data_IF_130635746014
#
_entry.id   IF_130635746014
#
_cell.length_a   1.000
_cell.length_b   1.000
_cell.length_c   1.000
_cell.angle_alpha   90.00
_cell.angle_beta   90.00
_cell.angle_gamma   90.00
#
_symmetry.space_group_name_H-M   'P 1'
#
loop_
_entity.id
_entity.type
_entity.pdbx_description
1 polymer ?
#
# COMPACT_ATOMS: atom_id res chain seq x y z
N UNK A 1 -12.20 26.26 30.40
CA UNK A 1 -10.89 27.09 29.80
C UNK A 1 -9.89 27.04 30.54
N UNK A 2 -9.55 25.93 31.07
CA UNK A 2 -8.50 25.81 31.89
C UNK A 2 -7.46 24.05 30.83
N UNK A 3 -7.38 23.98 30.51
CA UNK A 3 -6.53 22.77 29.82
C UNK A 3 -5.86 22.70 28.51
N UNK A 4 -5.85 24.27 28.19
CA UNK A 4 -4.49 24.19 27.68
C UNK A 4 -3.50 25.43 27.52
N UNK A 5 -3.28 25.50 29.30
CA UNK A 5 -2.26 26.22 29.27
C UNK A 5 -0.75 25.94 30.02
N UNK A 6 -1.20 23.96 29.81
CA UNK A 6 0.41 23.01 29.99
C UNK A 6 1.15 23.10 28.88
N UNK A 7 0.67 22.53 27.52
CA UNK A 7 1.46 22.33 26.47
C UNK A 7 2.45 23.17 26.08
N UNK A 8 3.09 24.36 26.88
CA UNK A 8 4.63 24.85 26.89
C UNK A 8 5.98 24.17 27.12
N UNK A 9 5.45 22.82 27.77
CA UNK A 9 6.84 22.05 28.45
C UNK A 9 6.93 20.74 27.94
N UNK A 10 6.14 20.02 27.25
CA UNK A 10 6.08 18.90 27.34
C UNK A 10 6.42 18.21 25.47
N UNK A 11 6.85 18.64 24.60
CA UNK A 11 7.28 18.25 23.35
C UNK A 11 9.08 18.76 23.73
N UNK A 12 9.92 17.38 24.11
CA UNK A 12 10.95 17.57 23.47
C UNK A 12 11.68 17.41 22.44
N UNK A 13 11.06 15.95 21.97
CA UNK A 13 11.59 15.37 20.91
C UNK A 13 10.21 15.39 20.31
N UNK A 14 10.80 15.36 18.76
CA UNK A 14 9.60 14.65 17.92
C UNK A 14 10.28 13.72 17.24
N UNK A 15 9.66 12.40 17.05
CA UNK A 15 10.15 11.35 16.19
C UNK A 15 9.09 11.58 14.75
N UNK A 16 10.12 11.80 14.11
CA UNK A 16 9.78 11.47 12.33
C UNK A 16 9.89 9.73 11.61
N UNK A 17 9.37 9.31 10.97
CA UNK A 17 9.40 8.03 10.40
C UNK A 17 9.69 8.29 9.40
N UNK A 18 11.07 7.77 8.22
CA UNK A 18 11.05 8.39 7.15
C UNK A 18 12.29 7.22 6.68
N UNK A 19 11.56 6.05 5.73
CA UNK A 19 12.48 4.83 5.61
C UNK A 19 13.60 4.49 4.64
N UNK A 20 13.85 6.19 3.83
CA UNK A 20 14.46 6.12 2.98
C UNK A 20 14.13 7.27 2.19
N UNK A 21 15.69 7.84 1.83
CA UNK A 21 15.75 9.08 1.07
C UNK A 21 15.71 9.49 -0.19
N UNK A 22 15.40 8.44 -0.94
CA UNK A 22 14.87 8.20 -2.64
C UNK A 22 13.47 8.57 -2.47
N UNK A 23 12.94 9.49 -3.35
CA UNK A 23 11.54 9.35 -3.28
C UNK A 23 10.90 8.84 -4.18
N UNK A 24 11.64 7.65 -5.15
CA UNK A 24 10.72 6.62 -5.88
C UNK A 24 10.66 5.58 -4.64
N UNK A 25 11.79 5.08 -3.93
CA UNK A 25 11.81 4.37 -2.74
C UNK A 25 10.44 4.69 -1.85
N UNK A 26 10.35 5.41 -1.56
CA UNK A 26 9.52 6.32 -0.48
C UNK A 26 7.97 6.05 -1.11
N UNK A 27 7.50 6.26 -2.35
CA UNK A 27 6.47 6.09 -2.74
C UNK A 27 6.67 3.93 -2.58
N UNK A 28 7.30 3.45 -3.25
CA UNK A 28 7.21 1.69 -3.17
C UNK A 28 6.84 1.91 -2.03
N UNK A 29 7.69 2.05 -0.62
CA UNK A 29 7.47 1.77 0.55
C UNK A 29 5.98 2.22 0.95
N UNK A 30 5.56 3.52 1.23
CA UNK A 30 4.65 3.95 1.53
C UNK A 30 3.49 3.82 1.06
N UNK A 31 3.53 3.59 0.10
CA UNK A 31 2.50 3.08 -1.42
C UNK A 31 1.56 4.54 -1.42
N UNK A 32 2.29 5.65 -1.26
CA UNK A 32 1.94 7.19 -1.15
C UNK A 32 2.99 8.25 -1.53
N UNK A 33 2.78 8.92 -2.49
CA UNK A 33 3.63 10.27 -2.58
C UNK A 33 3.24 11.10 -1.57
N UNK A 34 4.64 11.65 -0.77
CA UNK A 34 4.87 12.57 -0.03
C UNK A 34 5.93 12.72 0.39
N UNK A 35 7.35 12.51 0.03
CA UNK A 35 8.43 12.42 0.53
C UNK A 35 9.20 13.72 1.21
N UNK A 36 8.89 14.92 -0.42
CA UNK A 36 9.21 16.36 -0.01
C UNK A 36 8.34 16.68 1.06
N UNK A 37 7.31 16.37 1.51
CA UNK A 37 6.46 16.82 2.63
C UNK A 37 7.09 16.32 3.94
N UNK A 38 7.41 15.15 3.89
CA UNK A 38 8.00 14.35 5.17
C UNK A 38 9.41 15.51 5.17
N UNK A 39 10.25 15.79 4.31
CA UNK A 39 11.99 16.26 4.29
C UNK A 39 11.51 17.94 4.94
N UNK A 40 10.35 18.62 4.61
CA UNK A 40 9.74 19.67 4.55
C UNK A 40 9.98 19.70 6.43
N UNK A 41 9.00 18.67 6.52
CA UNK A 41 8.52 18.37 7.89
C UNK A 41 9.95 18.34 9.27
N UNK A 42 10.97 17.56 8.65
CA UNK A 42 11.96 17.37 9.54
C UNK A 42 12.70 18.63 9.32
N UNK A 43 12.86 19.47 7.77
CA UNK A 43 13.56 20.57 8.10
C UNK A 43 12.89 21.52 9.04
N UNK A 44 11.74 21.57 9.33
CA UNK A 44 11.14 23.01 9.92
C UNK A 44 11.35 22.51 11.31
N UNK A 45 11.13 20.84 11.63
CA UNK A 45 11.30 20.69 13.16
C UNK A 45 12.30 20.64 13.44
N UNK A 46 13.63 20.37 12.99
CA UNK A 46 15.05 20.70 12.75
C UNK A 46 15.47 22.21 13.57
N UNK A 47 15.02 23.52 12.52
CA UNK A 47 14.45 24.80 12.77
C UNK A 47 13.93 25.19 13.65
N UNK A 48 13.01 24.21 14.08
CA UNK A 48 12.10 24.69 15.30
C UNK A 48 12.64 25.36 16.88
N UNK A 49 11.99 25.61 17.64
CA UNK A 49 12.25 25.40 19.05
C UNK A 49 12.67 23.84 19.94
N UNK A 50 11.61 23.18 19.06
CA UNK A 50 12.27 21.51 19.53
C UNK A 50 13.63 21.10 19.92
N UNK A 51 13.93 20.83 20.88
CA UNK A 51 14.97 20.85 21.02
C UNK A 51 16.22 19.58 20.19
N UNK A 52 15.69 18.44 19.85
CA UNK A 52 15.76 17.27 19.40
C UNK A 52 15.01 17.06 18.41
N UNK A 53 15.00 16.69 17.29
CA UNK A 53 14.56 16.04 16.51
C UNK A 53 15.04 14.57 16.48
N UNK A 54 14.26 13.19 16.19
CA UNK A 54 14.46 11.72 16.36
C UNK A 54 13.93 11.01 14.76
N UNK A 55 14.82 10.40 14.17
CA UNK A 55 14.47 9.64 13.22
C UNK A 55 14.59 8.49 12.65
N UNK A 56 13.35 8.09 12.81
CA UNK A 56 13.18 6.12 12.89
C UNK A 56 13.08 5.94 11.59
N UNK A 57 14.15 4.78 11.13
CA UNK A 57 14.40 4.26 9.72
C UNK A 57 14.17 2.57 10.11
N UNK A 58 13.39 1.71 9.52
CA UNK A 58 13.39 0.68 8.96
C UNK A 58 14.24 0.16 8.05
N UNK A 59 15.45 -0.81 8.63
CA UNK A 59 15.88 -1.23 7.62
C UNK A 59 15.90 -2.60 7.00
N UNK A 60 15.57 -2.82 5.61
CA UNK A 60 15.01 -3.73 5.13
C UNK A 60 16.70 -3.98 3.77
N UNK A 61 16.52 -5.15 3.73
CA UNK A 61 17.84 -5.70 2.78
C UNK A 61 17.50 -5.89 1.41
N UNK A 62 18.23 -5.42 0.57
CA UNK A 62 17.98 -4.90 -0.73
C UNK A 62 16.82 -3.81 -0.90
N UNK A 63 17.02 -3.03 -0.51
CA UNK A 63 15.37 -1.97 -0.29
C UNK A 63 16.69 -0.54 -0.43
N UNK A 64 16.90 -0.47 1.44
CA UNK A 64 17.41 0.72 1.89
C UNK A 64 18.36 0.85 2.40
N UNK A 65 18.96 -0.94 2.81
CA UNK A 65 20.58 -0.63 3.28
C UNK A 65 21.34 -0.28 2.81
N UNK A 66 21.47 0.24 1.69
CA UNK A 66 22.84 1.04 1.30
C UNK A 66 22.60 2.58 1.59
N UNK A 67 21.82 3.06 2.21
CA UNK A 67 21.57 4.35 2.15
C UNK A 67 21.92 4.46 4.05
N UNK A 68 22.18 3.65 4.73
CA UNK A 68 22.92 4.17 6.03
C UNK A 68 23.73 5.08 6.06
N UNK A 69 24.68 5.19 5.07
CA UNK A 69 26.04 6.09 5.50
C UNK A 69 25.08 7.47 5.21
N UNK A 70 24.40 7.77 3.88
CA UNK A 70 23.66 8.69 3.38
C UNK A 70 22.92 9.44 5.03
N UNK A 71 21.96 8.43 5.81
CA UNK A 71 21.30 8.90 7.01
C UNK A 71 22.08 8.94 7.66
N UNK A 72 23.80 8.61 7.69
CA UNK A 72 24.56 8.97 9.29
C UNK A 72 25.46 10.51 8.88
N UNK A 73 25.33 10.84 7.30
CA UNK A 73 26.09 12.18 6.85
C UNK A 73 24.94 13.04 7.18
N UNK A 74 23.43 13.07 7.70
CA UNK A 74 22.50 14.01 7.85
C UNK A 74 23.21 14.33 9.08
N UNK A 75 23.54 13.73 9.81
CA UNK A 75 23.77 13.99 11.55
C UNK A 75 24.93 14.52 11.28
N UNK A 76 25.79 15.16 10.48
CA UNK A 76 27.24 15.78 11.09
C UNK A 76 26.72 17.15 10.92
N UNK A 77 26.03 17.86 10.53
CA UNK A 77 25.61 19.25 10.50
C UNK A 77 24.81 19.77 11.67
N UNK A 78 24.09 18.61 11.78
CA UNK A 78 22.64 19.31 12.38
C UNK A 78 22.13 18.24 13.76
N UNK A 79 21.68 18.89 14.61
CA UNK A 79 21.37 17.73 16.05
C UNK A 79 20.04 17.36 15.64
N UNK A 80 20.67 15.95 14.55
CA UNK A 80 19.59 15.01 14.30
C UNK A 80 19.95 13.64 15.19
N UNK A 81 18.73 12.72 15.76
CA UNK A 81 19.20 11.50 16.06
C UNK A 81 18.68 10.43 15.47
N UNK A 82 19.09 10.13 14.57
CA UNK A 82 18.97 8.21 13.84
C UNK A 82 19.14 7.06 14.47
N UNK A 83 17.47 6.60 14.19
CA UNK A 83 17.54 5.40 15.00
C UNK A 83 17.26 4.30 13.95
N UNK A 84 18.16 3.57 13.84
CA UNK A 84 18.02 2.26 12.68
C UNK A 84 17.15 1.28 13.67
N UNK A 85 16.23 0.59 12.89
CA UNK A 85 15.26 -0.08 13.26
C UNK A 85 15.26 -1.54 12.41
N UNK A 86 15.36 -2.76 13.28
CA UNK A 86 15.61 -3.83 12.91
C UNK A 86 14.09 -4.44 12.32
N UNK A 87 14.23 -4.61 10.76
CA UNK A 87 12.77 -5.11 10.48
C UNK A 87 12.41 -6.32 11.08
N UNK A 88 10.78 -6.00 11.61
CA UNK A 88 10.04 -6.72 12.65
C UNK A 88 8.85 -7.91 11.86
N UNK A 89 8.99 -9.37 12.15
CA UNK A 89 7.40 -9.93 11.92
C UNK A 89 6.20 -8.92 12.08
N UNK A 90 5.69 -8.62 11.24
CA UNK A 90 4.05 -7.96 11.36
C UNK A 90 3.35 -8.73 10.54
N UNK A 91 1.95 -8.78 10.49
CA UNK A 91 0.82 -9.28 9.92
C UNK A 91 0.81 -8.35 8.78
N UNK A 92 0.54 -8.84 7.36
CA UNK A 92 0.69 -7.91 6.63
C UNK A 92 1.87 -7.87 5.71
N UNK A 93 3.09 -7.35 6.61
CA UNK A 93 4.50 -6.84 5.74
C UNK A 93 5.39 -8.05 5.12
N UNK A 94 4.86 -9.32 4.90
CA UNK A 94 5.31 -10.63 4.18
C UNK A 94 7.11 -10.40 4.58
N UNK A 95 7.08 -10.27 6.37
CA UNK A 95 8.15 -10.53 6.56
C UNK A 95 8.90 -11.71 6.06
N UNK A 96 10.08 -11.45 6.07
CA UNK A 96 11.50 -12.63 5.49
C UNK A 96 12.52 -12.42 6.01
N UNK A 97 13.12 -13.30 6.74
CA UNK A 97 14.17 -13.53 7.78
C UNK A 97 15.50 -13.11 7.04
N UNK A 98 15.21 -13.35 5.90
CA UNK A 98 16.90 -13.14 4.57
C UNK A 98 16.69 -11.22 5.01
N UNK A 99 15.98 -10.53 4.62
CA UNK A 99 15.68 -8.85 3.93
C UNK A 99 16.27 -8.21 5.87
N UNK A 100 16.27 -9.33 6.86
CA UNK A 100 16.70 -8.50 7.85
C UNK A 100 18.31 -8.33 8.14
N UNK A 101 18.76 -7.09 8.58
CA UNK A 101 19.95 -7.15 8.60
C UNK A 101 20.41 -6.66 9.89
N UNK A 102 21.12 -7.44 10.56
CA UNK A 102 21.36 -7.24 11.99
C UNK A 102 22.37 -5.60 12.35
N UNK A 103 22.06 -5.16 13.67
CA UNK A 103 23.04 -3.99 13.75
C UNK A 103 24.06 -3.93 13.92
N UNK A 104 24.53 -5.30 14.40
CA UNK A 104 25.97 -5.25 14.69
C UNK A 104 26.77 -5.82 12.83
N UNK A 105 25.88 -5.76 11.94
CA UNK A 105 26.41 -5.60 10.52
C UNK A 105 26.15 -4.20 10.13
N UNK A 106 25.23 -3.64 10.27
CA UNK A 106 25.11 -2.10 9.81
C UNK A 106 26.30 -1.15 10.78
N UNK A 107 26.33 -1.52 12.18
CA UNK A 107 27.08 -0.92 12.59
C UNK A 107 28.99 -0.90 11.96
N UNK A 108 29.52 -2.50 11.59
CA UNK A 108 30.41 -2.58 10.75
C UNK A 108 30.29 -2.09 9.54
N UNK A 109 29.44 -1.60 9.06
CA UNK A 109 29.64 -0.80 7.76
C UNK A 109 29.65 1.10 8.18
N UNK A 110 29.12 0.76 9.34
CA UNK A 110 29.57 2.43 9.31
C UNK A 110 30.93 2.45 10.18
N UNK A 111 31.48 1.83 10.94
CA UNK A 111 32.81 1.70 11.19
C UNK A 111 33.81 1.86 10.26
N UNK A 112 33.36 1.00 9.57
CA UNK A 112 34.66 0.92 7.91
C UNK A 112 34.34 2.75 7.69
N UNK A 113 33.46 3.14 7.35
CA UNK A 113 33.61 4.95 6.79
C UNK A 113 34.21 5.60 8.01
N UNK A 114 33.54 5.22 8.82
CA UNK A 114 33.77 6.17 10.42
C UNK A 114 34.61 5.29 11.34
N UNK A 115 35.81 5.37 11.60
CA UNK A 115 36.35 4.15 12.35
C UNK A 115 36.86 4.65 13.86
N UNK A 116 36.12 5.69 14.49
CA UNK A 116 36.18 6.93 15.28
C UNK A 116 35.17 6.93 16.09
N UNK A 117 34.04 6.26 15.46
CA UNK A 117 33.03 5.73 15.90
C UNK A 117 32.77 5.45 17.94
N UNK A 118 32.33 6.09 18.59
CA UNK A 118 32.17 5.87 19.86
C UNK A 118 30.71 5.49 20.74
N UNK A 119 30.18 4.86 21.63
CA UNK A 119 29.17 4.08 22.22
C UNK A 119 28.95 5.33 23.05
N UNK A 120 27.69 5.83 22.60
CA UNK A 120 27.39 7.09 23.96
C UNK A 120 26.40 6.43 25.50
N UNK A 121 26.65 7.28 26.10
CA UNK A 121 26.41 6.99 27.69
C UNK A 121 24.84 6.23 27.73
N UNK A 122 24.48 5.42 28.07
CA UNK A 122 23.20 4.91 28.17
C UNK A 122 22.35 5.39 28.68
N UNK A 123 21.06 6.00 28.50
CA UNK A 123 20.03 6.19 29.07
C UNK A 123 19.30 5.28 29.97
N UNK A 124 18.50 5.38 30.92
CA UNK A 124 17.82 4.57 31.81
C UNK A 124 16.81 3.75 31.02
N UNK A 125 16.61 2.22 30.84
CA UNK A 125 15.48 2.07 29.45
C UNK A 125 15.01 2.69 28.11
N UNK A 126 16.38 3.21 27.72
CA UNK A 126 17.00 3.42 26.10
C UNK A 126 16.45 2.69 25.50
N UNK A 127 15.27 2.34 24.60
CA UNK A 127 15.43 1.26 23.80
C UNK A 127 16.42 1.51 22.11
N UNK A 128 16.85 2.08 22.28
CA UNK A 128 17.71 2.28 20.99
C UNK A 128 19.06 2.35 21.92
N UNK A 129 20.29 1.47 21.34
CA UNK A 129 21.28 1.29 21.86
C UNK A 129 22.17 2.68 20.90
N UNK A 130 22.75 4.19 21.34
CA UNK A 130 23.19 5.43 20.68
C UNK A 130 24.69 5.32 20.69
N UNK A 131 25.20 5.92 19.35
CA UNK A 131 26.59 5.90 19.12
C UNK A 131 26.74 7.69 18.46
N UNK A 132 27.99 7.91 18.78
CA UNK A 132 28.22 9.31 18.38
C UNK A 132 29.51 9.13 17.66
N UNK A 133 29.74 10.33 16.53
CA UNK A 133 31.02 10.30 15.56
C UNK A 133 31.62 11.54 16.13
N UNK A 134 32.68 11.68 16.56
CA UNK A 134 33.33 12.60 17.02
C UNK A 134 33.35 13.71 15.67
N UNK A 135 33.14 15.13 15.89
CA UNK A 135 32.58 16.14 15.18
C UNK A 135 31.29 15.92 14.51
N UNK A 136 30.14 15.58 14.75
CA UNK A 136 29.35 15.50 14.43
C UNK A 136 28.28 15.82 15.37
N UNK A 137 27.36 16.76 15.17
CA UNK A 137 26.66 17.41 15.94
C UNK A 137 25.60 16.16 16.29
N UNK A 138 25.11 15.45 15.63
CA UNK A 138 24.49 14.86 16.13
C UNK A 138 24.75 12.83 16.23
N UNK A 139 23.55 12.39 16.36
CA UNK A 139 23.62 10.92 17.04
C UNK A 139 23.18 9.85 15.98
N UNK A 140 23.22 8.48 16.42
CA UNK A 140 22.60 7.36 15.48
C UNK A 140 22.40 6.85 16.66
N UNK A 141 22.07 5.33 16.38
CA UNK A 141 21.24 3.97 17.26
C UNK A 141 20.75 2.88 17.04
N UNK A 142 20.57 2.11 17.33
CA UNK A 142 20.37 0.76 16.61
C UNK A 142 18.93 0.15 18.05
N UNK A 143 17.89 -0.02 17.06
CA UNK A 143 16.61 -0.85 18.11
C UNK A 143 16.79 -1.74 17.50
N UNK A 144 17.46 -2.74 17.71
CA UNK A 144 17.71 -4.47 18.20
C UNK A 144 16.69 -5.21 18.31
N UNK A 145 15.50 -5.24 18.00
CA UNK A 145 14.45 -6.19 18.29
C UNK A 145 14.36 -7.09 18.24
N UNK A 146 15.57 -7.84 17.38
CA UNK A 146 15.54 -9.28 16.89
C UNK A 146 16.22 -9.83 17.06
N UNK A 147 17.39 -9.08 17.14
CA UNK A 147 19.00 -9.41 17.59
C UNK A 147 19.47 -9.46 18.82
N UNK A 148 19.42 -8.43 19.62
CA UNK A 148 19.59 -8.28 21.06
C UNK A 148 18.53 -7.34 21.89
N UNK A 149 17.69 -8.16 22.16
CA UNK A 149 16.54 -7.80 22.74
C UNK A 149 16.34 -7.40 23.99
N UNK A 150 16.01 -5.98 24.21
CA UNK A 150 15.82 -4.98 25.50
C UNK A 150 14.42 -5.18 25.93
N UNK A 151 13.90 -6.32 26.25
CA UNK A 151 13.03 -6.71 26.79
C UNK A 151 12.26 -6.45 28.21
N UNK A 152 13.81 -7.33 28.89
CA UNK A 152 14.28 -7.01 30.36
C UNK A 152 14.28 -5.61 31.03
N UNK A 153 14.65 -4.42 30.37
CA UNK A 153 13.97 -2.95 30.39
C UNK A 153 12.93 -2.23 29.91
N UNK A 154 12.24 -3.22 29.44
CA UNK A 154 10.91 -2.60 28.68
C UNK A 154 10.30 -2.38 29.65
N UNK A 155 9.47 -1.05 29.72
CA UNK A 155 8.48 -0.63 30.56
C UNK A 155 7.60 0.51 29.93
N UNK A 156 7.42 0.23 28.72
CA UNK A 156 6.61 1.06 27.93
C UNK A 156 4.86 -0.24 28.16
N UNK A 157 4.06 0.98 28.52
CA UNK A 157 2.76 0.25 28.35
C UNK A 157 2.11 1.08 27.01
N UNK A 158 1.31 0.59 26.35
CA UNK A 158 0.61 1.07 25.60
C UNK A 158 -1.00 1.32 25.11
N UNK A 159 -1.56 2.24 25.25
CA UNK A 159 -3.50 2.47 24.96
C UNK A 159 -3.45 2.61 23.52
N UNK A 160 -4.19 1.66 22.76
CA UNK A 160 -4.60 1.50 21.21
C UNK A 160 -5.93 2.73 21.71
N UNK A 161 -5.97 3.31 20.15
CA UNK A 161 -6.86 4.12 19.84
C UNK A 161 -8.74 3.46 19.95
N UNK A 162 -8.58 2.69 20.02
CA UNK A 162 -10.30 1.89 20.67
C UNK A 162 -10.08 1.95 22.36
N UNK A 163 -8.88 2.16 23.02
CA UNK A 163 -8.91 2.50 24.33
C UNK A 163 -8.76 1.20 25.29
N UNK A 164 -7.95 0.05 24.43
CA UNK A 164 -7.67 -0.86 25.02
C UNK A 164 -6.14 -1.09 25.84
N UNK A 165 -5.49 -1.50 26.86
CA UNK A 165 -4.62 -1.72 27.06
C UNK A 165 -3.46 -2.44 26.69
N UNK A 166 -2.59 -2.47 26.61
CA UNK A 166 -1.68 -3.47 25.79
C UNK A 166 -0.22 -3.58 26.49
N UNK A 167 0.62 -4.67 27.04
CA UNK A 167 1.55 -4.43 27.83
C UNK A 167 2.77 -5.04 27.18
N UNK A 168 2.53 -5.20 25.96
CA UNK A 168 3.70 -5.41 24.92
C UNK A 168 2.99 -5.21 23.58
N UNK A 169 3.74 -5.01 22.39
CA UNK A 169 3.78 -5.16 21.40
C UNK A 169 3.20 -6.42 20.83
N UNK A 170 3.76 -7.48 21.06
CA UNK A 170 3.62 -8.41 20.43
C UNK A 170 2.62 -9.63 21.29
N UNK A 171 2.17 -8.91 22.42
CA UNK A 171 1.06 -9.55 23.14
C UNK A 171 -0.32 -9.65 22.32
N UNK A 172 -0.84 -10.28 21.72
CA UNK A 172 -2.20 -10.64 21.56
C UNK A 172 -3.30 -10.25 22.68
N UNK A 173 -2.76 -10.58 23.47
CA UNK A 173 -3.96 -10.18 25.06
C UNK A 173 -4.38 -8.35 25.17
N UNK A 174 -5.10 -8.12 25.13
CA UNK A 174 -5.88 -6.42 25.19
C UNK A 174 -7.19 -6.37 26.40
N UNK A 175 -7.17 -5.66 26.95
CA UNK A 175 -8.13 -5.30 28.10
C UNK A 175 -8.89 -3.97 27.78
N UNK A 176 -9.88 -3.86 27.81
CA UNK A 176 -10.57 -2.47 27.59
C UNK A 176 -10.72 -1.66 28.70
N UNK A 177 -10.13 -0.85 29.08
CA UNK A 177 -10.00 0.25 30.10
C UNK A 177 -11.15 0.98 29.71
N UNK A 178 -11.44 1.80 28.54
CA UNK A 178 -12.75 1.99 27.74
C UNK A 178 -13.81 1.79 28.39
N UNK A 179 -14.01 0.37 27.91
CA UNK A 179 -15.52 -0.26 28.24
C UNK A 179 -15.80 0.30 29.95
N UNK A 180 -14.37 -0.56 31.34
CA UNK A 180 -14.86 -0.74 32.47
C UNK A 180 -15.02 0.96 32.99
N UNK A 181 -13.96 2.28 32.32
CA UNK A 181 -14.67 3.35 32.70
C UNK A 181 -15.75 3.88 32.42
N UNK A 182 -16.53 3.48 30.93
CA UNK A 182 -18.08 3.46 30.23
C UNK A 182 -18.86 3.04 31.99
N UNK A 183 -18.80 1.92 31.55
CA UNK A 183 -19.49 0.98 32.72
C UNK A 183 -20.00 1.49 34.13
N UNK A 184 -19.12 3.05 34.50
CA UNK A 184 -18.91 3.15 35.80
C UNK A 184 -17.51 3.29 36.73
N UNK A 185 -16.46 2.28 36.45
CA UNK A 185 -15.62 1.64 36.93
C UNK A 185 -14.94 2.84 37.99
N UNK A 186 -14.45 2.57 38.88
CA UNK A 186 -13.51 3.60 40.07
C UNK A 186 -11.84 4.14 39.75
N UNK A 187 -11.47 5.05 39.82
CA UNK A 187 -10.17 4.82 39.80
C UNK A 187 -9.13 3.72 40.13
N UNK A 188 -9.91 3.23 41.29
CA UNK A 188 -9.27 2.35 41.87
C UNK A 188 -9.48 0.66 41.19
N UNK A 189 -10.42 0.76 40.25
CA UNK A 189 -10.92 -0.60 39.89
C UNK A 189 -9.59 -0.13 38.26
N UNK A 190 -9.73 0.36 37.78
CA UNK A 190 -8.86 1.20 37.10
C UNK A 190 -7.61 0.59 37.00
N UNK A 191 -7.31 1.29 38.34
CA UNK A 191 -5.75 0.45 38.83
C UNK A 191 -5.51 -0.96 39.13
N UNK A 192 -6.43 -1.38 39.66
CA UNK A 192 -6.59 -3.07 39.47
C UNK A 192 -6.24 -4.11 38.44
N UNK A 193 -6.99 -3.12 36.91
CA UNK A 193 -7.26 -3.70 35.80
C UNK A 193 -5.63 -3.91 35.23
N UNK A 194 -4.96 -2.45 35.30
CA UNK A 194 -3.70 -2.41 35.05
C UNK A 194 -3.04 -3.08 35.76
N UNK A 195 -2.70 -2.97 36.87
CA UNK A 195 -1.72 -4.03 37.78
C UNK A 195 -2.23 -5.27 36.91
N UNK A 196 -3.25 -5.99 37.33
CA UNK A 196 -3.69 -7.60 36.68
C UNK A 196 -2.77 -7.65 34.94
N UNK A 197 -3.01 -6.45 34.69
CA UNK A 197 -2.37 -6.46 32.97
C UNK A 197 -1.28 -6.80 33.11
N UNK A 198 -0.49 -5.92 33.42
CA UNK A 198 0.90 -6.10 33.80
C UNK A 198 1.67 -6.92 34.57
N UNK A 199 1.14 -7.44 35.04
CA UNK A 199 1.62 -8.62 36.10
C UNK A 199 1.71 -10.02 35.17
N UNK A 200 1.05 -10.13 34.19
CA UNK A 200 0.58 -10.94 32.84
C UNK A 200 1.68 -10.57 32.10
N UNK A 201 2.24 -9.23 32.14
CA UNK A 201 3.45 -8.93 31.30
C UNK A 201 4.50 -10.63 30.99
N UNK A 202 4.74 -10.59 30.41
CA UNK A 202 6.02 -11.88 29.83
C UNK A 202 7.36 -10.85 29.73
N UNK A 203 8.26 -11.73 30.16
CA UNK A 203 9.59 -11.43 30.29
C UNK A 203 10.16 -10.76 28.57
N UNK A 204 9.93 -11.75 28.03
CA UNK A 204 10.40 -11.63 26.52
C UNK A 204 9.23 -11.83 25.77
N UNK A 205 9.06 -11.23 24.73
CA UNK A 205 8.42 -12.22 23.33
C UNK A 205 8.80 -13.60 23.00
N UNK A 206 8.17 -14.09 22.02
CA UNK A 206 8.92 -15.81 21.51
C UNK A 206 10.43 -15.35 20.77
N UNK A 207 11.00 -16.19 20.38
CA UNK A 207 11.60 -15.94 19.12
C UNK A 207 11.75 -15.80 17.97
N UNK A 208 13.12 -15.51 17.47
CA UNK A 208 12.72 -15.42 16.02
C UNK A 208 12.16 -16.67 15.59
N UNK A 209 11.95 -17.77 15.29
CA UNK A 209 11.60 -18.89 14.42
C UNK A 209 10.04 -19.41 15.34
N UNK A 210 9.33 -18.84 16.40
CA UNK A 210 8.97 -19.06 17.27
C UNK A 210 7.26 -17.69 16.86
N UNK A 211 7.76 -17.06 16.64
CA UNK A 211 6.74 -15.53 15.96
C UNK A 211 5.73 -15.90 15.08
N UNK A 212 5.95 -17.19 14.85
CA UNK A 212 5.09 -17.62 13.89
C UNK A 212 3.48 -17.37 13.84
N UNK A 213 3.30 -16.21 13.39
CA UNK A 213 1.79 -15.46 13.20
C UNK A 213 1.09 -15.03 14.68
N UNK A 214 1.34 -14.99 15.18
CA UNK A 214 0.58 -15.33 16.58
C UNK A 214 -0.54 -14.19 15.93
N UNK A 215 -1.87 -14.43 15.97
CA UNK A 215 -3.15 -13.40 15.72
C UNK A 215 -3.18 -12.32 16.91
N UNK A 216 -2.13 -11.50 16.56
CA UNK A 216 -1.55 -10.37 16.98
C UNK A 216 -2.31 -8.94 16.18
N UNK A 217 -3.37 -8.30 16.71
CA UNK A 217 -3.85 -7.61 15.91
C UNK A 217 -3.02 -6.39 15.39
N UNK A 218 -2.31 -6.50 14.00
CA UNK A 218 -1.62 -5.30 14.01
C UNK A 218 -1.97 -3.72 14.41
N UNK A 219 -1.33 -3.14 14.83
CA UNK A 219 -1.53 -1.56 15.11
C UNK A 219 -2.22 -1.12 14.27
N UNK A 220 -2.29 -1.23 13.12
CA UNK A 220 -2.79 -0.51 11.72
C UNK A 220 -4.33 -0.93 11.67
N UNK A 221 -4.96 -1.93 12.04
CA UNK A 221 -5.98 -2.56 12.21
C UNK A 221 -6.92 -2.03 13.33
N UNK A 222 -6.19 -0.99 14.20
CA UNK A 222 -6.98 -0.72 15.83
C UNK A 222 -7.89 0.63 15.52
N UNK A 223 -8.61 1.08 16.04
CA UNK A 223 -9.97 1.79 15.56
C UNK A 223 -10.48 1.97 14.36
N UNK A 224 -10.30 0.79 13.48
CA UNK A 224 -11.05 0.34 12.77
C UNK A 224 -12.51 -0.85 12.90
N UNK A 225 -13.58 -0.19 13.34
CA UNK A 225 -14.73 -0.37 13.38
C UNK A 225 -15.11 -1.39 12.14
N UNK A 226 -14.84 -3.06 12.68
CA UNK A 226 -16.33 -3.53 11.79
C UNK A 226 -17.38 -3.92 12.84
N UNK A 227 -18.23 -3.20 12.51
CA UNK A 227 -19.32 -2.83 13.12
C UNK A 227 -20.01 -4.55 12.69
N UNK A 228 -20.05 -5.72 13.61
CA UNK A 228 -20.94 -6.83 13.75
C UNK A 228 -21.14 -7.13 15.24
N UNK A 229 -22.31 -6.18 15.58
CA UNK A 229 -23.46 -6.74 16.73
C UNK A 229 -24.38 -5.13 16.73
N UNK A 230 -25.45 -5.60 15.28
CA UNK A 230 -26.78 -4.35 15.87
C UNK A 230 -27.16 -5.17 17.27
N UNK A 231 -26.99 -4.68 18.34
CA UNK A 231 -28.11 -4.99 19.10
C UNK A 231 -29.54 -4.16 18.93
N UNK A 232 -30.73 -4.49 18.48
CA UNK A 232 -32.24 -4.07 18.13
C UNK A 232 -32.20 -2.94 19.09
N UNK A 233 -33.06 -1.74 18.59
CA UNK A 233 -33.77 -0.84 19.32
C UNK A 233 -35.06 -0.75 18.59
N UNK A 234 -36.07 -0.48 18.95
CA UNK A 234 -37.27 -0.36 18.35
C UNK A 234 -37.82 0.86 17.88
N UNK A 235 -38.05 1.27 16.65
CA UNK A 235 -38.59 2.92 16.55
C UNK A 235 -40.32 2.60 16.04
N UNK A 236 -40.33 3.78 16.98
CA UNK A 236 -41.64 4.18 16.95
C UNK A 236 -42.21 4.71 15.09
N UNK A 237 -43.14 4.60 14.91
CA UNK A 237 -43.44 5.37 13.11
C UNK A 237 -43.87 6.42 13.42
N UNK A 238 -43.67 7.16 12.77
CA UNK A 238 -44.41 8.83 12.15
C UNK A 238 -44.96 8.53 10.86
N UNK A 239 -45.62 9.54 10.43
CA UNK A 239 -46.76 9.40 9.44
C UNK A 239 -46.38 9.71 7.72
N UNK A 240 -46.52 9.21 7.32
CA UNK A 240 -46.90 9.34 5.40
C UNK A 240 -47.42 10.97 5.72
N UNK A 241 -46.84 11.57 4.22
CA UNK A 241 -47.96 12.51 3.29
C UNK A 241 -46.93 12.16 1.69
N UNK A 242 -47.98 11.80 0.42
CA UNK A 242 -47.89 11.61 -0.74
C UNK A 242 -49.29 12.67 -0.53
N UNK A 243 -49.05 13.67 -1.69
CA UNK A 243 -49.09 13.22 -3.41
C UNK A 243 -48.63 14.30 -4.54
N UNK A 244 -48.26 13.73 -5.49
CA UNK A 244 -48.48 14.66 -7.13
C UNK A 244 -47.09 13.97 -7.74
N UNK A 245 -47.85 13.09 -8.92
CA UNK A 245 -47.93 13.08 -10.11
C UNK A 245 -47.62 14.22 -10.95
N UNK A 246 -46.52 13.58 -11.91
CA UNK A 246 -46.54 13.98 -13.59
C UNK A 246 -46.39 12.82 -14.38
N UNK A 247 -47.07 12.28 -15.39
CA UNK A 247 -47.13 11.25 -16.43
C UNK A 247 -46.49 12.39 -17.65
N UNK A 248 -45.86 11.96 -18.31
CA UNK A 248 -45.21 11.70 -19.74
C UNK A 248 -45.21 10.95 -20.45
N UNK A 249 -46.33 10.30 -21.06
CA UNK A 249 -45.80 9.19 -22.09
C UNK A 249 -45.37 9.44 -23.47
N UNK A 250 -44.58 8.39 -23.78
CA UNK A 250 -43.85 8.40 -24.87
C UNK A 250 -43.34 6.73 -25.28
N UNK A 251 -44.37 6.13 -26.26
CA UNK A 251 -43.76 4.88 -26.54
C UNK A 251 -43.15 4.73 -27.69
N UNK A 252 -41.91 4.24 -27.45
CA UNK A 252 -40.84 3.58 -28.79
C UNK A 252 -40.53 2.34 -28.06
N UNK A 253 -40.43 1.41 -28.59
CA UNK A 253 -40.37 -0.16 -28.32
C UNK A 253 -38.74 -0.47 -27.59
N UNK A 254 -38.87 -0.63 -26.39
CA UNK A 254 -37.83 -0.95 -25.99
C UNK A 254 -37.93 -2.40 -25.13
N UNK A 255 -36.76 -3.56 -25.83
CA UNK A 255 -37.21 -4.93 -25.00
C UNK A 255 -36.95 -4.61 -23.80
N UNK A 256 -37.19 -5.53 -22.66
CA UNK A 256 -37.91 -5.26 -21.21
C UNK A 256 -36.70 -5.65 -20.79
N UNK A 257 -35.53 -4.38 -20.41
CA UNK A 257 -34.83 -4.40 -18.92
C UNK A 257 -35.42 -3.34 -18.08
N UNK A 258 -36.32 -3.63 -17.27
CA UNK A 258 -36.80 -3.24 -16.34
C UNK A 258 -35.88 -3.12 -15.55
N UNK A 259 -35.76 -1.55 -14.74
CA UNK A 259 -34.79 -1.15 -13.11
C UNK A 259 -33.69 -1.55 -13.49
N UNK A 260 -32.82 -0.25 -12.84
CA UNK A 260 -31.72 -0.03 -12.55
C UNK A 260 -31.25 -0.82 -11.44
N UNK A 261 -31.03 -1.96 -10.99
CA UNK A 261 -30.34 -3.08 -10.00
C UNK A 261 -29.92 -2.42 -8.47
N UNK A 262 -28.99 -1.15 -8.93
CA UNK A 262 -28.14 -0.48 -8.07
C UNK A 262 -28.63 0.63 -7.35
N UNK A 263 -29.80 0.58 -7.44
CA UNK A 263 -30.90 1.70 -6.98
C UNK A 263 -31.93 1.21 -6.40
N UNK A 264 -32.59 1.63 -4.59
CA UNK A 264 -33.61 1.25 -4.09
C UNK A 264 -34.81 1.61 -5.03
N UNK A 265 -36.26 1.63 -4.27
CA UNK A 265 -37.06 2.21 -4.73
C UNK A 265 -37.27 4.00 -4.61
N UNK A 266 -36.59 4.24 -3.93
CA UNK A 266 -36.55 6.06 -3.81
C UNK A 266 -35.95 6.21 -4.34
N UNK A 267 -34.69 5.80 -5.12
CA UNK A 267 -33.75 6.41 -6.06
C UNK A 267 -32.33 6.34 -5.45
N UNK A 268 -32.01 6.16 -3.85
CA UNK A 268 -30.77 5.55 -3.38
C UNK A 268 -29.95 4.74 -3.72
N UNK A 269 -28.85 5.05 -3.95
CA UNK A 269 -27.80 4.02 -4.53
C UNK A 269 -27.58 2.80 -2.91
N UNK A 270 -28.02 1.77 -3.55
CA UNK A 270 -27.77 0.31 -2.91
C UNK A 270 -26.82 -0.68 -3.27
N UNK A 271 -26.36 -1.31 -2.51
CA UNK A 271 -25.44 -2.32 -3.15
C UNK A 271 -26.45 -4.27 -3.12
N UNK A 272 -26.75 -4.68 -4.17
CA UNK A 272 -27.42 -5.59 -4.66
C UNK A 272 -27.28 -6.71 -3.89
N UNK A 273 -28.20 -7.59 -2.69
CA UNK A 273 -28.09 -8.14 -1.91
C UNK A 273 -27.82 -9.63 -3.03
N UNK A 274 -26.81 -10.40 -2.67
CA UNK A 274 -26.85 -11.49 -3.02
C UNK A 274 -27.15 -12.87 -2.63
N UNK A 275 -27.28 -12.45 -1.66
CA UNK A 275 -27.33 -13.86 -0.59
C UNK A 275 -27.98 -14.74 -0.65
N UNK A 276 -29.18 -14.80 -1.33
CA UNK A 276 -30.14 -15.98 -1.84
C UNK A 276 -29.57 -16.56 -3.61
N UNK A 277 -28.59 -16.03 -3.72
CA UNK A 277 -28.15 -16.64 -4.72
C UNK A 277 -27.12 -17.97 -4.71
N UNK A 278 -27.24 -19.00 -5.49
CA UNK A 278 -26.49 -20.38 -4.77
C UNK A 278 -24.98 -19.86 -5.55
N UNK A 279 -24.04 -20.15 -4.68
CA UNK A 279 -22.19 -19.79 -5.25
C UNK A 279 -22.38 -20.89 -6.82
N UNK A 280 -21.17 -20.58 -7.40
CA UNK A 280 -21.43 -20.72 -8.84
C UNK A 280 -19.73 -20.69 -9.38
N UNK A 281 -19.11 -21.32 -10.10
CA UNK A 281 -18.23 -20.84 -10.87
C UNK A 281 -18.70 -19.93 -11.63
N UNK A 282 -17.60 -18.53 -11.73
CA UNK A 282 -17.86 -17.30 -12.58
C UNK A 282 -16.70 -17.09 -13.19
N UNK A 283 -16.38 -17.21 -14.52
CA UNK A 283 -15.38 -16.25 -15.15
C UNK A 283 -15.95 -15.26 -15.91
N UNK A 284 -14.99 -13.92 -16.15
CA UNK A 284 -15.26 -12.71 -17.09
C UNK A 284 -13.74 -12.54 -18.09
N UNK A 285 -13.70 -12.34 -19.31
CA UNK A 285 -12.46 -12.07 -19.58
C UNK A 285 -13.04 -10.39 -20.33
N UNK A 286 -12.08 -9.62 -20.05
CA UNK A 286 -12.40 -8.28 -20.62
C UNK A 286 -11.00 -7.70 -21.43
N UNK A 287 -11.27 -7.05 -22.62
CA UNK A 287 -9.80 -5.93 -23.54
C UNK A 287 -9.92 -4.85 -23.45
N UNK A 288 -8.98 -4.54 -23.80
CA UNK A 288 -8.54 -3.12 -24.02
C UNK A 288 -7.87 -2.78 -24.70
N UNK A 289 -6.84 -1.25 -25.08
CA UNK A 289 -6.34 -1.28 -25.92
C UNK A 289 -5.51 0.00 -25.77
N UNK A 290 -4.24 0.21 -25.78
CA UNK A 290 -3.45 1.70 -25.61
C UNK A 290 -2.48 1.84 -26.89
N UNK A 291 -2.97 2.74 -27.22
CA UNK A 291 -2.62 3.44 -29.03
C UNK A 291 -1.26 4.35 -28.33
N UNK A 292 0.18 3.48 -29.10
CA UNK A 292 0.95 4.36 -28.46
C UNK A 292 1.92 4.36 -29.85
N UNK A 293 3.04 5.66 -30.06
CA UNK A 293 4.01 5.73 -30.56
C UNK A 293 5.05 4.81 -31.01
N UNK A 294 5.55 4.96 -32.79
CA UNK A 294 5.90 3.53 -33.38
C UNK A 294 7.81 3.54 -32.45
N UNK A 295 7.94 4.78 -31.63
CA UNK A 295 9.16 5.10 -30.79
C UNK A 295 8.96 4.34 -29.70
N UNK A 296 7.92 4.37 -28.96
CA UNK A 296 6.83 3.95 -27.60
C UNK A 296 7.27 2.05 -27.79
N UNK A 297 6.81 1.98 -29.30
CA UNK A 297 6.46 0.28 -29.39
C UNK A 297 7.88 -0.29 -29.62
N UNK A 298 8.89 0.30 -30.46
CA UNK A 298 9.88 -0.52 -30.61
C UNK A 298 10.90 -0.49 -29.45
N UNK A 299 10.25 0.25 -28.46
CA UNK A 299 10.99 -0.08 -26.98
C UNK A 299 10.70 -0.77 -26.64
N UNK A 300 9.15 -0.69 -26.28
CA UNK A 300 8.76 -2.47 -25.65
C UNK A 300 9.21 -3.71 -26.15
N UNK A 301 8.98 -3.24 -27.55
CA UNK A 301 9.51 -4.55 -28.01
C UNK A 301 10.99 -5.17 -28.26
N UNK A 302 11.76 -4.04 -28.68
CA UNK A 302 13.30 -4.47 -28.40
C UNK A 302 13.49 -5.28 -26.64
N UNK A 303 13.03 -4.44 -25.75
CA UNK A 303 13.41 -5.47 -24.72
C UNK A 303 13.03 -6.70 -24.80
N UNK A 304 12.39 -7.06 -25.41
CA UNK A 304 11.66 -9.09 -25.42
C UNK A 304 12.94 -9.27 -26.23
N UNK A 305 12.92 -9.02 -27.13
CA UNK A 305 14.20 -9.44 -28.45
C UNK A 305 15.67 -9.79 -27.83
N UNK A 306 16.30 -9.13 -26.69
CA UNK A 306 17.59 -8.91 -25.79
C UNK A 306 17.46 -10.04 -25.28
N UNK A 307 16.41 -11.04 -25.02
CA UNK A 307 16.43 -12.23 -24.36
C UNK A 307 16.78 -13.74 -24.88
N UNK A 308 17.55 -13.34 -26.01
CA UNK A 308 18.12 -14.41 -26.92
C UNK A 308 18.94 -13.62 -28.13
N UNK A 309 20.27 -14.21 -27.89
CA UNK A 309 21.89 -13.93 -28.58
C UNK A 309 22.29 -12.65 -28.54
N UNK A 310 23.84 -13.24 -28.01
CA UNK A 310 25.01 -12.17 -27.94
C UNK A 310 25.26 -12.41 -29.24
N UNK A 311 26.25 -10.82 -28.80
CA UNK A 311 27.31 -10.30 -30.09
C UNK A 311 27.36 -9.85 -31.02
N UNK A 312 27.54 -8.25 -31.33
CA UNK A 312 27.28 -7.24 -32.53
C UNK A 312 27.71 -5.80 -32.14
N UNK A 313 29.25 -5.14 -32.51
CA UNK A 313 29.54 -4.49 -32.48
C UNK A 313 29.08 -3.88 -34.12
N UNK A 314 28.66 -2.14 -33.63
CA UNK A 314 29.66 -1.30 -34.65
C UNK A 314 28.84 0.44 -34.57
N UNK A 315 29.25 1.35 -34.65
CA UNK A 315 29.36 2.68 -35.04
C UNK A 315 28.11 3.67 -35.36
N UNK A 316 28.58 4.64 -34.89
CA UNK A 316 28.10 6.11 -35.59
C UNK A 316 26.18 6.50 -36.26
N UNK A 317 25.60 7.07 -35.06
CA UNK A 317 24.91 8.42 -35.74
C UNK A 317 24.72 8.87 -34.17
N UNK A 318 24.95 10.47 -34.03
CA UNK A 318 24.78 11.18 -32.54
C UNK A 318 23.19 10.88 -31.99
N UNK A 319 23.58 10.34 -30.84
CA UNK A 319 21.89 10.13 -30.22
C UNK A 319 21.71 10.69 -28.61
N UNK A 320 21.22 12.10 -29.08
CA UNK A 320 21.03 12.86 -28.32
C UNK A 320 19.76 12.89 -27.20
N UNK A 321 18.68 12.28 -27.83
CA UNK A 321 17.25 12.11 -27.22
C UNK A 321 16.59 10.69 -27.06
N UNK A 322 17.03 10.35 -28.04
CA UNK A 322 16.24 8.57 -28.47
C UNK A 322 17.09 7.92 -27.33
N UNK A 323 18.65 7.98 -27.30
CA UNK A 323 19.83 7.37 -26.26
C UNK A 323 19.35 7.70 -24.88
N UNK A 324 18.89 8.98 -24.63
CA UNK A 324 18.70 9.30 -23.35
C UNK A 324 16.98 8.95 -23.11
N UNK A 325 16.56 8.66 -23.60
CA UNK A 325 15.00 8.02 -23.86
C UNK A 325 15.12 6.17 -23.58
N UNK A 326 15.82 6.10 -24.44
CA UNK A 326 15.85 3.99 -24.10
C UNK A 326 17.18 3.92 -22.61
N UNK A 327 17.99 4.97 -22.24
CA UNK A 327 18.71 4.70 -20.94
C UNK A 327 17.19 5.02 -19.45
N UNK A 328 16.41 5.65 -20.06
CA UNK A 328 15.41 6.17 -19.03
C UNK A 328 14.36 4.70 -19.11
N UNK A 329 14.28 4.08 -20.14
CA UNK A 329 13.48 3.44 -20.08
C UNK A 329 14.28 1.89 -19.78
N UNK A 330 15.44 1.55 -19.93
CA UNK A 330 16.45 0.69 -19.90
C UNK A 330 15.85 0.80 -18.09
N UNK A 331 16.27 1.54 -17.27
CA UNK A 331 16.59 1.82 -16.02
C UNK A 331 14.89 1.56 -15.35
N UNK A 332 13.92 2.07 -15.93
CA UNK A 332 12.50 1.67 -15.75
C UNK A 332 11.64 0.27 -15.43
N UNK A 333 12.73 -0.82 -15.92
CA UNK A 333 12.07 -2.11 -15.91
C UNK A 333 11.35 -2.56 -16.96
N UNK A 334 11.11 -3.82 -16.97
CA UNK A 334 9.94 -4.50 -18.27
C UNK A 334 8.58 -3.95 -17.89
N UNK A 335 8.35 -3.19 -19.20
CA UNK A 335 7.40 -2.28 -19.04
C UNK A 335 5.68 -2.62 -19.05
N UNK A 336 5.58 -4.24 -19.55
CA UNK A 336 4.41 -5.61 -20.10
C UNK A 336 4.70 -5.85 -18.39
N UNK A 337 5.83 -6.31 -18.17
CA UNK A 337 5.92 -7.07 -16.53
C UNK A 337 5.16 -6.10 -15.30
N UNK A 338 5.43 -5.32 -15.75
CA UNK A 338 5.01 -3.80 -14.58
C UNK A 338 3.63 -3.90 -14.37
N UNK A 339 2.97 -3.42 -16.23
CA UNK A 339 1.49 -3.62 -16.21
C UNK A 339 0.88 -4.71 -15.86
N UNK A 340 1.82 -5.88 -15.96
CA UNK A 340 0.57 -7.13 -15.93
C UNK A 340 0.83 -7.54 -14.47
N UNK A 341 1.42 -6.98 -13.04
CA UNK A 341 1.00 -7.41 -12.51
C UNK A 341 0.42 -6.35 -11.56
N UNK A 342 0.65 -4.60 -12.26
CA UNK A 342 -0.29 -3.61 -11.97
C UNK A 342 -1.92 -4.09 -11.94
N UNK A 343 -2.14 -5.15 -12.98
CA UNK A 343 -3.32 -5.22 -13.44
C UNK A 343 -3.73 -6.87 -12.76
N UNK A 344 -3.14 -7.34 -12.23
CA UNK A 344 -3.42 -8.66 -11.05
C UNK A 344 -3.90 -7.75 -9.88
N UNK A 345 -3.56 -6.73 -9.38
CA UNK A 345 -3.42 -6.15 -8.25
C UNK A 345 -4.78 -5.43 -8.54
N UNK A 346 -4.92 -4.74 -9.69
CA UNK A 346 -6.22 -3.85 -9.77
C UNK A 346 -7.64 -4.97 -9.45
N UNK A 347 -7.50 -6.12 -10.25
CA UNK A 347 -8.53 -7.13 -10.07
C UNK A 347 -8.79 -7.12 -8.67
N UNK A 348 -7.80 -7.29 -7.59
CA UNK A 348 -7.95 -7.85 -6.28
C UNK A 348 -8.38 -6.73 -5.64
N UNK A 349 -8.12 -5.59 -6.48
CA UNK A 349 -9.04 -4.17 -5.22
C UNK A 349 -10.12 -3.77 -6.05
N UNK A 350 -10.62 -4.62 -6.59
CA UNK A 350 -12.23 -3.80 -7.04
C UNK A 350 -12.87 -3.31 -6.40
N UNK A 351 -13.66 -3.91 -5.36
CA UNK A 351 -13.92 -3.76 -4.70
C UNK A 351 -13.82 -2.50 -3.83
N UNK A 352 -12.99 -2.06 -3.74
CA UNK A 352 -12.09 -0.71 -2.71
C UNK A 352 -12.43 -0.16 -3.91
N UNK A 353 -12.10 0.31 -5.40
CA UNK A 353 -12.45 1.07 -5.88
C UNK A 353 -13.78 1.56 -6.87
N UNK A 354 -14.73 0.51 -7.18
CA UNK A 354 -16.11 0.61 -7.20
C UNK A 354 -17.13 0.96 -6.14
N UNK A 355 -17.26 1.89 -5.52
CA UNK A 355 -18.32 1.94 -4.54
C UNK A 355 -19.60 0.24 -4.49
N UNK A 356 -20.32 -0.40 -5.08
CA UNK A 356 -21.11 -1.43 -5.37
C UNK A 356 -20.78 -2.91 -5.18
N UNK A 357 -19.35 -2.88 -5.70
CA UNK A 357 -18.80 -4.29 -6.11
C UNK A 357 -18.70 -4.74 -4.74
N UNK A 358 -19.40 -6.37 -4.57
CA UNK A 358 -19.07 -6.99 -3.72
C UNK A 358 -17.55 -7.55 -3.82
N UNK A 359 -16.96 -7.51 -2.28
CA UNK A 359 -15.61 -8.26 -2.43
C UNK A 359 -15.42 -9.81 -2.46
N UNK A 360 -15.21 -10.15 -3.69
CA UNK A 360 -15.05 -11.34 -3.91
C UNK A 360 -13.55 -12.43 -3.11
N UNK A 361 -13.60 -13.58 -2.96
CA UNK A 361 -12.54 -14.66 -3.32
C UNK A 361 -12.64 -15.02 -4.56
N UNK A 362 -11.26 -13.95 -5.39
CA UNK A 362 -11.11 -14.44 -6.75
C UNK A 362 -9.89 -15.56 -6.89
N UNK A 363 -10.27 -16.87 -7.02
CA UNK A 363 -10.07 -18.01 -7.62
C UNK A 363 -8.61 -17.90 -8.86
N UNK A 364 -8.83 -17.62 -9.55
CA UNK A 364 -7.94 -16.91 -10.39
C UNK A 364 -7.92 -15.58 -11.63
N UNK A 365 -7.28 -15.06 -11.64
CA UNK A 365 -6.34 -13.87 -12.37
C UNK A 365 -5.57 -14.13 -13.61
N UNK A 366 -6.06 -14.42 -14.90
CA UNK A 366 -4.48 -14.20 -16.00
C UNK A 366 -4.71 -13.14 -16.97
N UNK A 367 -3.72 -12.34 -16.72
CA UNK A 367 -3.88 -11.15 -17.61
C UNK A 367 -2.57 -11.13 -18.77
N UNK A 368 -2.64 -10.78 -20.12
CA UNK A 368 -1.70 -11.18 -20.58
C UNK A 368 -1.77 -9.81 -21.85
N UNK A 369 -0.52 -9.27 -22.42
CA UNK A 369 -0.51 -7.67 -22.63
C UNK A 369 0.64 -8.15 -23.69
N UNK A 370 0.00 -7.79 -25.24
CA UNK A 370 0.44 -8.15 -26.61
C UNK A 370 0.83 -7.05 -27.13
N UNK A 371 2.06 -5.99 -27.47
CA UNK A 371 2.24 -5.70 -28.64
C UNK A 371 1.89 -5.50 -29.68
N UNK A 372 0.77 -4.75 -30.69
CA UNK A 372 0.28 -5.45 -32.12
C UNK A 372 0.30 -3.86 -33.01
N UNK A 373 0.63 -4.38 -34.40
CA UNK A 373 0.23 -3.41 -35.57
C UNK A 373 -0.71 -3.59 -36.50
N UNK A 374 -1.55 -2.73 -36.75
CA UNK A 374 -2.46 -2.78 -37.58
C UNK A 374 -2.10 -1.56 -38.59
N UNK A 375 -2.04 -2.58 -39.85
CA UNK A 375 -1.33 -1.83 -41.42
C UNK A 375 -2.66 -1.33 -41.77
N UNK A 376 -3.33 0.02 -42.38
CA UNK A 376 -4.46 0.11 -42.92
C UNK A 376 -4.57 -0.51 -44.56
N UNK A 377 -5.64 -1.23 -44.36
CA UNK A 377 -6.34 -1.51 -45.81
C UNK A 377 -6.37 -0.84 -46.65
N UNK A 378 -5.49 -0.70 -48.00
CA UNK A 378 -5.67 0.54 -49.15
C UNK A 378 -6.07 1.74 -49.20
N UNK A 379 -5.37 2.45 -49.05
CA UNK A 379 -4.38 4.16 -49.34
C UNK A 379 -4.09 4.59 -47.59
N UNK A 380 -4.25 4.57 -46.30
CA UNK A 380 -3.64 5.34 -45.51
C UNK A 380 -1.96 4.57 -44.85
N UNK A 381 -1.24 5.43 -45.56
CA UNK A 381 0.33 5.22 -45.14
C UNK A 381 0.75 5.04 -43.75
N UNK A 382 -0.12 4.61 -42.77
CA UNK A 382 0.42 4.71 -41.10
C UNK A 382 0.01 4.12 -40.69
N UNK A 383 0.96 2.85 -40.22
CA UNK A 383 0.79 1.79 -39.24
C UNK A 383 0.40 2.19 -37.90
N UNK A 384 -1.00 2.24 -36.91
CA UNK A 384 -1.09 2.12 -36.07
C UNK A 384 -0.81 0.94 -35.04
N UNK A 385 0.50 2.18 -34.10
CA UNK A 385 0.86 0.87 -32.81
C UNK A 385 -0.19 0.90 -31.46
N UNK A 386 0.00 -0.33 -30.95
CA UNK A 386 -1.17 -0.29 -30.07
C UNK A 386 -0.36 -1.98 -28.93
N UNK A 387 -0.37 -1.62 -27.73
CA UNK A 387 -0.77 -2.50 -27.16
C UNK A 387 -2.40 -3.05 -26.13
N UNK A 388 -2.35 -4.70 -26.70
CA UNK A 388 -3.52 -4.88 -26.18
C UNK A 388 -3.41 -5.93 -24.90
N UNK A 389 -4.61 -5.26 -24.10
CA UNK A 389 -4.42 -5.86 -22.44
C UNK A 389 -5.71 -7.09 -22.55
N UNK A 390 -6.05 -7.89 -22.13
CA UNK A 390 -7.02 -8.69 -22.11
C UNK A 390 -6.43 -9.64 -20.41
N UNK A 391 -7.78 -9.46 -19.86
CA UNK A 391 -7.71 -10.23 -18.56
C UNK A 391 -8.68 -11.29 -18.46
N UNK A 392 -8.41 -12.51 -17.75
CA UNK A 392 -9.47 -13.19 -17.67
C UNK A 392 -9.60 -13.54 -15.88
N UNK A 393 -10.60 -13.37 -15.53
CA UNK A 393 -10.62 -13.18 -13.65
C UNK A 393 -11.99 -14.90 -13.74
N UNK A 394 -11.86 -15.20 -12.50
CA UNK A 394 -12.68 -16.96 -12.22
C UNK A 394 -12.82 -16.61 -10.86
N UNK A 395 -13.96 -16.62 -10.07
CA UNK A 395 -14.33 -17.15 -9.03
C UNK A 395 -15.16 -18.22 -8.63
N UNK A 396 -15.31 -18.61 -7.25
CA UNK A 396 -16.59 -19.52 -6.89
C UNK A 396 -17.49 -18.51 -5.94
N UNK A 397 -18.78 -17.70 -6.53
CA UNK A 397 -19.41 -16.85 -5.57
C UNK A 397 -21.05 -16.50 -6.29
N UNK A 398 -21.46 -15.36 -5.73
CA UNK A 398 -22.99 -15.36 -6.22
C UNK A 398 -23.19 -14.82 -7.21
N UNK A 399 -22.32 -13.66 -7.45
CA UNK A 399 -21.77 -12.49 -8.38
C UNK A 399 -21.10 -12.66 -9.44
N UNK A 400 -21.23 -11.74 -10.25
CA UNK A 400 -19.75 -12.14 -11.48
C UNK A 400 -18.80 -11.12 -11.10
N UNK A 401 -17.97 -11.77 -12.12
CA UNK A 401 -16.81 -11.08 -12.02
C UNK A 401 -16.57 -9.82 -13.16
N UNK A 402 -17.55 -9.65 -13.98
CA UNK A 402 -17.06 -8.39 -14.85
C UNK A 402 -16.33 -7.09 -14.68
N UNK A 403 -16.57 -6.82 -13.10
CA UNK A 403 -16.05 -5.68 -12.78
C UNK A 403 -14.37 -5.75 -12.35
N UNK A 404 -14.25 -6.78 -12.35
CA UNK A 404 -12.56 -7.58 -11.76
C UNK A 404 -11.58 -7.37 -12.65
N UNK A 405 -12.72 -7.95 -14.45
CA UNK A 405 -11.88 -7.94 -15.64
C UNK A 405 -11.32 -6.91 -16.11
N UNK A 406 -12.39 -5.79 -16.16
CA UNK A 406 -12.40 -4.65 -16.19
C UNK A 406 -11.72 -3.75 -15.86
N UNK A 407 -11.83 -3.61 -14.35
CA UNK A 407 -10.62 -3.20 -13.52
C UNK A 407 -9.25 -3.21 -13.98
N UNK A 408 -9.18 -5.25 -14.09
CA UNK A 408 -7.62 -5.39 -14.29
C UNK A 408 -7.15 -4.86 -15.62
N UNK A 409 -8.05 -4.76 -16.69
CA UNK A 409 -7.49 -4.46 -18.27
C UNK A 409 -7.26 -2.74 -18.05
N UNK A 410 -8.17 -2.32 -16.97
CA UNK A 410 -8.17 -0.86 -16.84
C UNK A 410 -6.87 -0.42 -16.33
N UNK A 411 -6.36 -0.63 -15.40
CA UNK A 411 -5.39 -0.41 -14.56
C UNK A 411 -4.06 -0.89 -14.99
N UNK A 412 -3.80 -1.69 -16.07
CA UNK A 412 -2.79 -2.43 -17.29
C UNK A 412 -2.73 -1.59 -17.54
N UNK A 413 -3.72 -1.03 -18.19
CA UNK A 413 -3.08 0.23 -19.95
C UNK A 413 -3.04 1.63 -18.91
N UNK A 414 -3.61 1.78 -17.87
CA UNK A 414 -3.00 2.90 -17.32
C UNK A 414 -1.42 3.45 -16.64
N UNK A 415 -1.31 1.53 -16.19
CA UNK A 415 0.27 1.70 -15.79
C UNK A 415 1.19 1.69 -17.14
N UNK A 416 0.55 0.87 -18.77
CA UNK A 416 1.45 1.05 -19.53
C UNK A 416 1.41 2.37 -20.26
N UNK A 417 0.48 3.51 -19.87
CA UNK A 417 0.40 4.64 -20.06
C UNK A 417 1.56 5.83 -19.16
N UNK A 418 1.04 5.02 -17.57
CA UNK A 418 2.34 5.81 -16.89
C UNK A 418 3.93 5.31 -17.06
N UNK A 419 3.91 4.18 -17.45
CA UNK A 419 5.63 3.60 -18.03
C UNK A 419 5.87 4.72 -18.95
N UNK A 420 4.92 4.58 -20.06
CA UNK A 420 5.41 5.05 -21.48
C UNK A 420 5.38 6.98 -21.86
N UNK A 421 4.76 7.45 -20.73
CA UNK A 421 4.31 9.01 -20.92
C UNK A 421 5.40 9.65 -21.16
N UNK A 422 6.56 9.81 -20.90
CA UNK A 422 8.18 10.13 -20.58
C UNK A 422 8.45 10.16 -22.17
N UNK A 423 8.05 8.82 -22.88
CA UNK A 423 8.34 8.56 -24.01
C UNK A 423 7.61 8.35 -25.52
N UNK A 424 6.68 8.36 -25.25
CA UNK A 424 5.05 8.49 -25.90
C UNK A 424 4.74 9.80 -26.58
N UNK A 425 4.99 10.86 -25.16
CA UNK A 425 3.93 12.02 -25.29
C UNK A 425 2.80 12.04 -24.79
N UNK A 426 2.04 12.80 -25.31
CA UNK A 426 0.72 12.87 -24.67
C UNK A 426 -0.54 12.57 -25.62
N UNK A 427 0.05 11.90 -27.19
CA UNK A 427 -0.89 11.41 -28.13
C UNK A 427 -1.08 9.58 -27.76
N UNK A 428 -0.79 9.31 -26.52
CA UNK A 428 -1.52 8.07 -26.18
C UNK A 428 -2.86 8.16 -26.43
N UNK A 429 -3.66 7.03 -26.56
CA UNK A 429 -5.25 6.60 -26.40
C UNK A 429 -5.48 5.60 -25.73
N UNK A 430 -6.34 5.50 -24.48
CA UNK A 430 -6.92 3.98 -24.24
C UNK A 430 -8.38 4.05 -24.76
N UNK A 431 -8.65 2.93 -25.35
CA UNK A 431 -10.23 2.54 -25.81
C UNK A 431 -9.97 1.10 -25.87
N UNK A 432 -11.53 0.57 -26.31
CA UNK A 432 -11.89 0.09 -26.10
C UNK A 432 -11.85 -1.40 -24.74
N UNK A 433 -12.04 -0.49 -23.84
CA UNK A 433 -12.08 -1.50 -22.90
C UNK A 433 -13.44 -2.14 -22.25
N UNK A 434 -13.65 -3.38 -22.79
CA UNK A 434 -14.94 -4.54 -23.06
C UNK A 434 -14.70 -5.21 -22.16
N UNK A 435 -15.74 -5.84 -21.81
CA UNK A 435 -16.07 -6.94 -21.61
C UNK A 435 -16.29 -8.24 -22.95
N UNK A 436 -15.35 -9.06 -23.29
CA UNK A 436 -15.24 -9.81 -24.59
C UNK A 436 -15.90 -11.25 -24.09
N UNK A 437 -16.08 -12.03 -22.88
CA UNK A 437 -16.60 -12.96 -22.73
C UNK A 437 -17.12 -13.16 -21.41
N UNK A 438 -18.33 -14.05 -20.38
CA UNK A 438 -18.26 -14.45 -19.75
C UNK A 438 -19.22 -15.37 -19.14
N UNK A 439 -19.13 -16.54 -18.29
CA UNK A 439 -19.30 -17.77 -17.97
C UNK A 439 -19.88 -17.83 -16.49
N UNK A 440 -21.21 -18.65 -16.73
CA UNK A 440 -22.11 -18.88 -15.17
C UNK A 440 -23.23 -17.69 -14.63
N UNK A 441 -23.95 -17.85 -13.54
CA UNK A 441 -24.80 -17.33 -13.47
C UNK A 441 -26.20 -16.98 -14.20
N UNK A 442 -26.88 -16.12 -13.45
CA UNK A 442 -28.53 -16.54 -13.66
C UNK A 442 -28.81 -15.99 -15.13
N UNK A 443 -27.63 -15.21 -15.52
CA UNK A 443 -27.57 -14.54 -17.13
C UNK A 443 -27.41 -15.46 -18.50
N UNK A 444 -26.66 -16.60 -17.88
CA UNK A 444 -26.42 -17.29 -19.30
C UNK A 444 -24.56 -16.76 -19.15
N UNK A 445 -23.83 -17.68 -20.08
CA UNK A 445 -22.31 -17.08 -21.11
C UNK A 445 -22.79 -16.65 -22.05
N UNK A 446 -22.27 -15.41 -22.42
CA UNK A 446 -21.97 -14.15 -23.46
C UNK A 446 -20.81 -14.14 -23.56
N UNK A 447 -20.60 -13.28 -24.98
CA UNK A 447 -19.70 -13.89 -25.56
C UNK A 447 -20.08 -13.07 -26.59
N UNK A 448 -18.98 -11.47 -26.87
CA UNK A 448 -19.40 -10.64 -27.91
C UNK A 448 -18.43 -10.95 -29.16
N UNK A 449 -19.51 -10.67 -30.10
CA UNK A 449 -19.30 -10.80 -31.73
C UNK A 449 -18.16 -9.92 -32.21
N UNK A 450 -17.66 -11.09 -33.10
CA UNK A 450 -15.97 -10.00 -33.46
C UNK A 450 -16.19 -9.07 -34.05
#
# INVERSE_FOLDING_TARGET
MQFIRGLGQFTRFTPISLDTLDPFKFELITRRRGHDAVLKALDVALHSKLSFVKLNVVVVKSLNDMEILDFIKLTKDTPLSVRFIEFMPFTGNKWDQKKMVPSSELLSRIRAEYPAVIRDAEELNETARTWKIPGFKGSFGFISSMSDHFCSSCNRLRLTADGQIKVCLFDPNEVSLRDAMRQGASDDDITKIIQRAVSGKKEKHAGMNEIDVVTNRPMILIGHYYNNTRATRPRRPYYETSPHLFERTSSIGARPYSTLTHLDESGKVNMVDVGNKPPSKRTATASGKIFITSLAYELVTKTYTETESQSGDDDSTSPGQQQRAMNKVKRKGDTLTVAQLAAIMGAKQTSSLIPLCHPLSLSKIDVDLRPQVERGRSGSEHARYFIECSATVSCEGKTGVEMEALTAVSVGLLTVWDMLKAVAGKEMEISDIKVVAKTGGVHGDFERAA
#
